data_IF_225799758517
#
_entry.id   IF_225799758517
#
_cell.length_a   1.000
_cell.length_b   1.000
_cell.length_c   1.000
_cell.angle_alpha   90.00
_cell.angle_beta   90.00
_cell.angle_gamma   90.00
#
_symmetry.space_group_name_H-M   'P 1'
#
loop_
_entity.id
_entity.type
_entity.pdbx_description
1 polymer ?
#
# COMPACT_ATOMS: atom_id res chain seq x y z
N UNK A 1 -8.82 -56.23 8.89
CA UNK A 1 -8.93 -56.41 7.50
C UNK A 1 -9.54 -54.19 7.13
N UNK A 2 -8.92 -53.13 7.07
CA UNK A 2 -9.06 -52.31 6.59
C UNK A 2 -8.70 -50.91 6.22
N UNK A 3 -8.20 -49.98 5.98
CA UNK A 3 -7.13 -49.20 4.81
C UNK A 3 -6.71 -48.09 5.76
N UNK A 4 -6.26 -47.58 4.86
CA UNK A 4 -5.08 -46.12 4.61
C UNK A 4 -5.09 -45.21 5.71
N UNK A 5 -4.27 -44.15 6.05
CA UNK A 5 -3.76 -43.30 6.02
C UNK A 5 -2.55 -43.01 6.02
N UNK A 6 -1.44 -42.16 5.50
CA UNK A 6 -0.60 -41.23 4.67
C UNK A 6 -0.37 -39.94 5.02
N UNK A 7 0.40 -38.99 4.57
CA UNK A 7 0.62 -38.23 4.88
C UNK A 7 1.55 -37.81 5.56
N UNK A 8 3.05 -37.78 5.49
CA UNK A 8 3.38 -36.02 4.73
C UNK A 8 3.65 -35.12 6.05
N UNK A 9 4.37 -34.42 6.08
CA UNK A 9 5.12 -33.44 5.99
C UNK A 9 4.66 -31.95 6.00
N UNK A 10 5.29 -31.31 7.07
CA UNK A 10 6.23 -30.51 7.35
C UNK A 10 6.07 -29.54 8.17
N UNK A 11 7.40 -29.16 8.75
CA UNK A 11 6.90 -27.88 9.68
C UNK A 11 7.11 -26.72 9.05
N UNK A 12 5.58 -25.62 9.69
CA UNK A 12 5.07 -24.33 8.93
C UNK A 12 6.20 -23.31 9.34
N UNK A 13 5.78 -22.52 8.40
CA UNK A 13 6.13 -21.14 7.90
C UNK A 13 7.52 -20.68 8.45
N UNK A 14 8.28 -21.16 7.05
CA UNK A 14 9.32 -20.17 6.64
C UNK A 14 9.03 -18.45 7.43
N UNK A 15 10.37 -18.66 8.10
CA UNK A 15 11.00 -17.06 8.35
C UNK A 15 11.32 -16.58 8.04
N UNK A 16 10.37 -14.96 7.52
CA UNK A 16 10.57 -14.05 7.17
C UNK A 16 12.00 -13.48 7.62
N UNK A 17 12.45 -14.05 7.05
CA UNK A 17 14.17 -13.21 7.40
C UNK A 17 14.81 -12.28 6.61
N UNK A 18 14.24 -10.64 7.02
CA UNK A 18 14.50 -9.94 5.67
C UNK A 18 15.71 -10.05 4.92
N UNK A 19 15.37 -10.09 3.63
CA UNK A 19 16.56 -10.32 2.63
C UNK A 19 18.11 -9.35 3.17
N UNK A 20 18.85 -9.89 3.91
CA UNK A 20 20.39 -8.81 4.00
C UNK A 20 20.49 -8.17 2.82
N UNK A 21 20.65 -7.05 2.86
CA UNK A 21 20.52 -6.06 1.25
C UNK A 21 22.05 -6.67 0.48
N UNK A 22 21.74 -7.90 0.02
CA UNK A 22 23.01 -8.37 -0.67
C UNK A 22 22.84 -7.28 -2.58
N UNK A 23 23.01 -6.56 -2.39
CA UNK A 23 23.19 -5.70 -3.86
C UNK A 23 21.90 -5.53 -4.44
N UNK A 24 21.06 -4.86 -3.69
CA UNK A 24 20.06 -4.78 -4.61
C UNK A 24 20.37 -4.18 -6.12
N UNK A 25 19.75 -4.08 -7.51
CA UNK A 25 20.34 -3.80 -8.65
C UNK A 25 19.58 -2.59 -8.68
N UNK A 26 20.52 -1.92 -9.85
CA UNK A 26 19.90 -0.31 -9.95
C UNK A 26 18.56 -0.11 -10.04
N UNK A 27 18.55 -0.87 -11.21
CA UNK A 27 16.98 -0.97 -11.52
C UNK A 27 15.64 -0.85 -10.37
N UNK A 28 15.87 -1.68 -9.41
CA UNK A 28 15.09 -1.80 -7.97
C UNK A 28 15.31 -0.44 -7.42
N UNK A 29 16.33 -0.17 -7.27
CA UNK A 29 16.42 1.23 -6.59
C UNK A 29 16.19 2.26 -7.31
N UNK A 30 15.90 2.11 -8.51
CA UNK A 30 14.91 3.39 -9.05
C UNK A 30 13.58 3.36 -9.17
N UNK A 31 13.25 1.84 -9.07
CA UNK A 31 11.93 1.83 -8.99
C UNK A 31 11.24 1.95 -7.83
N UNK A 32 11.69 1.68 -6.63
CA UNK A 32 11.60 2.46 -4.98
C UNK A 32 11.69 3.59 -5.11
N UNK A 33 12.57 4.58 -6.14
CA UNK A 33 13.08 6.00 -5.99
C UNK A 33 11.58 6.87 -6.43
N UNK A 34 10.66 6.06 -7.87
CA UNK A 34 9.85 6.64 -8.42
C UNK A 34 8.57 5.90 -7.85
N UNK A 35 8.15 5.07 -6.28
CA UNK A 35 7.56 4.60 -5.70
C UNK A 35 7.38 5.75 -4.71
N UNK A 36 8.18 6.34 -3.87
CA UNK A 36 8.33 7.29 -3.00
C UNK A 36 8.17 8.66 -3.63
N UNK A 37 8.42 8.70 -4.84
CA UNK A 37 8.43 9.98 -5.31
C UNK A 37 6.37 10.17 -5.50
N UNK A 38 6.08 8.88 -6.30
CA UNK A 38 4.65 9.19 -6.15
C UNK A 38 3.90 9.22 -4.83
N UNK A 39 4.45 8.90 -3.37
CA UNK A 39 3.82 8.74 -2.25
C UNK A 39 4.46 10.75 -1.86
N UNK A 40 5.28 11.10 -2.01
CA UNK A 40 5.58 12.57 -1.74
C UNK A 40 5.09 13.70 -2.05
N UNK A 41 3.65 13.87 -2.22
CA UNK A 41 2.78 14.86 -1.79
C UNK A 41 1.90 14.57 -0.50
N UNK A 42 1.78 16.10 -0.12
CA UNK A 42 0.42 15.77 1.58
C UNK A 42 -0.85 14.90 1.36
N UNK A 43 -1.49 15.39 0.45
CA UNK A 43 -2.67 15.20 -0.18
C UNK A 43 -2.97 13.10 -0.29
N UNK A 44 -1.32 12.35 -0.68
CA UNK A 44 -1.59 11.27 -1.04
C UNK A 44 -1.11 11.00 0.01
N UNK A 45 0.09 11.04 0.76
CA UNK A 45 0.05 10.92 2.42
C UNK A 45 -1.02 10.31 2.92
N UNK A 46 -1.81 11.25 3.20
CA UNK A 46 -3.67 11.64 3.82
C UNK A 46 -4.14 10.09 3.26
N UNK A 47 -4.08 10.52 1.92
CA UNK A 47 -4.89 9.17 1.33
C UNK A 47 -4.39 7.79 1.64
N UNK A 48 -3.03 7.45 1.54
CA UNK A 48 -2.67 6.79 2.33
C UNK A 48 -3.20 5.86 3.59
N UNK A 49 -3.12 7.33 4.42
CA UNK A 49 -3.76 7.12 5.79
C UNK A 49 -4.89 6.67 5.82
N UNK A 50 -5.90 7.16 5.36
CA UNK A 50 -7.04 6.93 5.18
C UNK A 50 -7.21 5.59 4.58
N UNK A 51 -6.60 5.00 3.51
CA UNK A 51 -7.22 4.05 2.95
C UNK A 51 -6.59 2.62 3.77
N UNK A 52 -5.49 3.21 5.00
CA UNK A 52 -5.07 1.92 5.64
C UNK A 52 -6.07 1.47 6.89
N UNK A 53 -6.74 2.55 7.13
CA UNK A 53 -8.06 2.57 7.63
C UNK A 53 -8.98 1.08 7.42
N UNK A 54 -9.62 1.38 5.77
CA UNK A 54 -10.37 0.73 5.19
C UNK A 54 -10.34 0.93 4.08
N UNK A 55 -10.97 0.12 2.85
CA UNK A 55 -10.90 0.83 1.52
C UNK A 55 -12.37 1.59 1.27
N UNK A 56 -11.96 2.46 0.31
CA UNK A 56 -12.20 3.68 0.36
C UNK A 56 -12.80 4.09 -0.73
N UNK A 57 -14.12 4.41 -1.61
CA UNK A 57 -14.17 5.09 -2.65
C UNK A 57 -14.58 6.74 -2.63
N UNK A 58 -14.07 7.45 -4.08
CA UNK A 58 -13.59 9.03 -4.00
C UNK A 58 -14.01 10.00 -3.40
N UNK A 59 -15.63 9.46 -3.20
CA UNK A 59 -16.24 10.33 -2.46
C UNK A 59 -16.11 10.64 -0.50
N UNK A 60 -16.05 9.40 -0.42
CA UNK A 60 -15.54 8.95 1.37
C UNK A 60 -14.11 10.16 1.48
N UNK A 61 -13.44 9.72 0.40
CA UNK A 61 -11.92 10.24 0.78
C UNK A 61 -11.83 12.08 0.79
N UNK A 62 -13.09 12.66 -0.60
CA UNK A 62 -13.41 13.62 -0.72
C UNK A 62 -13.74 14.22 1.06
N UNK A 63 -14.83 13.69 1.28
CA UNK A 63 -15.29 14.07 2.70
C UNK A 63 -14.38 14.16 3.68
N UNK A 64 -13.95 13.02 3.91
CA UNK A 64 -12.32 13.18 5.29
C UNK A 64 -11.19 14.06 5.07
N UNK A 65 -10.73 14.21 3.66
CA UNK A 65 -9.91 15.23 3.88
C UNK A 65 -10.13 16.49 3.29
N UNK A 66 -11.51 16.77 2.92
CA UNK A 66 -12.26 18.35 2.87
C UNK A 66 -11.03 18.60 1.53
N UNK A 67 -10.88 17.94 0.38
CA UNK A 67 -10.34 18.26 -1.15
C UNK A 67 -10.89 17.97 -2.02
N UNK A 68 -11.41 18.66 -2.62
CA UNK A 68 -11.86 19.06 -3.96
C UNK A 68 -11.80 17.68 -4.74
N UNK A 69 -13.21 16.92 -5.52
CA UNK A 69 -13.27 15.96 -6.16
C UNK A 69 -12.28 15.37 -7.53
N UNK A 70 -11.79 16.48 -8.24
CA UNK A 70 -11.15 16.54 -9.46
C UNK A 70 -9.84 16.12 -8.73
N UNK A 71 -9.49 16.95 -7.52
CA UNK A 71 -7.53 16.95 -7.28
C UNK A 71 -8.01 15.23 -6.58
N UNK A 72 -8.68 14.62 -5.62
CA UNK A 72 -8.69 13.59 -5.12
C UNK A 72 -8.47 12.53 -6.15
N UNK A 73 -9.18 12.55 -7.09
CA UNK A 73 -9.38 12.11 -8.69
C UNK A 73 -7.42 12.21 -9.53
N UNK A 74 -6.96 12.99 -9.24
CA UNK A 74 -6.07 13.11 -9.97
C UNK A 74 -4.68 12.14 -9.25
N UNK A 75 -4.91 12.59 -7.62
CA UNK A 75 -4.08 11.89 -6.79
C UNK A 75 -4.01 10.64 -7.06
N UNK A 76 -5.12 9.85 -7.13
CA UNK A 76 -5.39 8.43 -7.06
C UNK A 76 -4.86 7.66 -8.75
N UNK A 77 -4.84 8.71 -9.77
CA UNK A 77 -4.65 8.27 -10.58
C UNK A 77 -2.98 8.44 -10.81
N UNK A 78 -2.50 9.17 -9.81
CA UNK A 78 -0.82 8.92 -9.82
C UNK A 78 -0.64 7.77 -9.07
N UNK A 79 -1.12 8.02 -7.95
CA UNK A 79 -1.03 6.46 -7.25
C UNK A 79 -1.28 4.97 -7.85
N UNK A 80 -2.19 5.26 -8.23
CA UNK A 80 -2.72 3.82 -9.36
C UNK A 80 -1.32 3.48 -9.93
N UNK A 81 -1.04 4.44 -11.26
CA UNK A 81 -0.31 4.34 -11.94
C UNK A 81 1.23 3.96 -11.39
N UNK A 82 1.83 4.44 -10.17
CA UNK A 82 2.79 3.82 -9.46
C UNK A 82 2.71 2.77 -8.43
N UNK A 83 1.46 1.97 -8.65
CA UNK A 83 1.12 0.37 -7.75
C UNK A 83 0.73 1.10 -6.64
N UNK A 84 0.49 1.90 -6.64
CA UNK A 84 0.38 2.23 -4.47
C UNK A 84 -1.26 1.59 -3.99
N UNK A 85 -1.88 1.94 -4.44
CA UNK A 85 -3.04 1.80 -4.60
C UNK A 85 -4.00 0.97 -5.79
N UNK A 86 -4.86 0.14 -5.77
CA UNK A 86 -5.92 -0.68 -6.48
C UNK A 86 -7.06 -0.15 -6.53
N UNK A 87 -8.00 0.40 -7.75
CA UNK A 87 -9.14 0.48 -7.81
C UNK A 87 -10.10 -0.64 -8.16
N UNK A 88 -10.96 -0.84 -7.59
CA UNK A 88 -12.26 -2.17 -7.89
C UNK A 88 -13.69 -1.40 -8.35
N UNK A 89 -14.13 -1.75 -9.29
CA UNK A 89 -15.71 -1.13 -9.27
C UNK A 89 -16.43 -1.96 -8.70
N UNK A 90 -17.26 -1.28 -7.61
CA UNK A 90 -18.43 -1.92 -7.13
C UNK A 90 -19.64 -1.39 -7.22
N UNK A 91 -20.71 -1.98 -8.10
CA UNK A 91 -21.75 -1.28 -8.81
C UNK A 91 -21.27 -0.04 -9.48
N UNK A 92 -21.93 0.75 -9.33
CA UNK A 92 -21.59 2.71 -9.48
C UNK A 92 -20.22 3.11 -9.36
N UNK A 93 -19.56 2.86 -8.62
CA UNK A 93 -18.14 3.65 -8.18
C UNK A 93 -17.26 2.77 -7.69
N UNK A 94 -16.11 3.16 -8.32
CA UNK A 94 -14.48 2.62 -7.45
C UNK A 94 -14.60 3.09 -6.43
N UNK A 95 -14.06 1.73 -5.73
CA UNK A 95 -13.79 1.49 -4.26
C UNK A 95 -12.11 1.29 -4.32
N UNK A 96 -11.41 2.36 -3.68
CA UNK A 96 -9.85 1.93 -3.93
C UNK A 96 -9.81 1.47 -2.51
N UNK A 97 -8.27 0.69 -2.58
CA UNK A 97 -7.30 -0.19 -1.41
C UNK A 97 -5.92 0.13 -1.98
N UNK A 98 -5.24 -0.15 -0.77
CA UNK A 98 -3.68 -0.19 -1.00
C UNK A 98 -3.28 -1.46 -1.21
N UNK A 99 -2.30 -1.61 -2.36
CA UNK A 99 -1.65 -2.75 -2.57
C UNK A 99 -1.65 -3.59 -2.31
N UNK A 100 -0.91 -2.78 -1.16
CA UNK A 100 -0.15 -3.51 0.10
C UNK A 100 0.11 -3.09 1.52
N UNK A 101 0.38 -3.90 2.62
CA UNK A 101 0.40 -3.03 3.81
C UNK A 101 2.25 -2.82 3.79
N UNK A 102 2.86 -3.08 3.23
CA UNK A 102 4.65 -2.49 2.85
C UNK A 102 4.39 -1.02 3.31
N UNK A 103 3.37 -0.53 1.67
CA UNK A 103 3.17 0.77 1.58
C UNK A 103 2.20 1.87 2.69
N UNK A 104 1.81 1.26 3.77
CA UNK A 104 1.26 1.39 4.43
C UNK A 104 2.14 1.93 6.08
N UNK A 105 2.99 0.98 6.08
CA UNK A 105 4.66 0.83 6.65
C UNK A 105 5.20 2.13 6.32
N UNK A 106 5.75 2.25 5.28
CA UNK A 106 6.59 3.49 4.75
C UNK A 106 5.81 4.56 5.47
N UNK A 107 4.89 5.19 4.67
CA UNK A 107 4.10 6.37 5.09
C UNK A 107 3.87 6.64 6.74
N UNK A 108 3.74 5.73 7.31
CA UNK A 108 3.12 5.28 9.00
C UNK A 108 4.91 5.42 9.74
N UNK A 109 5.68 4.99 8.94
CA UNK A 109 7.02 5.57 9.91
C UNK A 109 7.68 6.95 9.20
N UNK A 110 7.47 7.26 8.17
CA UNK A 110 8.26 8.98 7.76
C UNK A 110 6.84 9.88 8.59
N UNK A 111 5.64 9.37 8.94
CA UNK A 111 5.04 10.46 9.89
C UNK A 111 5.94 9.91 11.10
N UNK A 112 6.25 9.53 12.06
CA UNK A 112 6.34 9.27 13.07
C UNK A 112 7.89 9.41 13.31
N UNK A 113 8.50 9.62 12.39
CA UNK A 113 9.96 9.91 12.38
C UNK A 113 10.17 11.23 12.39
N UNK A 114 8.84 11.95 11.57
CA UNK A 114 9.37 13.71 11.45
C UNK A 114 8.64 13.75 13.15
N UNK A 115 7.92 13.61 13.51
CA UNK A 115 6.71 13.91 14.81
C UNK A 115 7.95 13.17 16.13
N UNK A 116 8.63 12.60 16.18
CA UNK A 116 10.13 12.16 16.96
C UNK A 116 10.81 13.48 16.85
N UNK A 117 11.37 13.63 16.33
CA UNK A 117 12.42 15.13 15.56
C UNK A 117 11.92 16.13 16.56
N UNK A 118 10.71 16.18 16.75
CA UNK A 118 9.89 17.18 17.74
C UNK A 118 9.95 17.72 18.88
#
# INVERSE_FOLDING_TARGET
MATVTGSDGRPGLAECTPASPARLSPAVLGDAGDLLRALAAPVRIAIVLQLREGDRCVHELVDALDVAQPLISQHLRVLKTAGVVQGERRGREVVYRLADDHLAHIVVDAVAHVQEGK
#
